data_IF_396572111280
#
_entry.id   IF_396572111280
#
_cell.length_a   1.000
_cell.length_b   1.000
_cell.length_c   1.000
_cell.angle_alpha   90.00
_cell.angle_beta   90.00
_cell.angle_gamma   90.00
#
_symmetry.space_group_name_H-M   'P 1'
#
loop_
_entity.id
_entity.type
_entity.pdbx_description
1 polymer ?
#
# COMPACT_ATOMS: atom_id res chain seq x y z
N UNK A 1 5.45 8.19 -1.83
CA UNK A 1 3.81 7.84 -1.45
C UNK A 1 3.71 6.95 0.21
N UNK A 2 2.52 7.44 0.32
CA UNK A 2 1.59 6.64 1.99
C UNK A 2 0.38 5.83 1.95
N UNK A 3 0.85 5.01 2.56
CA UNK A 3 -0.68 4.04 2.51
C UNK A 3 -1.40 4.38 3.55
N UNK A 4 -2.74 4.68 3.74
CA UNK A 4 -3.88 4.25 4.82
C UNK A 4 -4.51 2.50 4.43
N UNK A 5 -4.21 2.25 5.73
CA UNK A 5 -4.66 0.81 5.51
C UNK A 5 -5.47 0.21 7.00
N UNK A 6 -6.66 -0.12 6.93
CA UNK A 6 -7.89 -0.54 7.85
C UNK A 6 -8.24 -1.65 7.53
N UNK A 7 -7.43 -2.45 8.85
CA UNK A 7 -8.49 -4.06 8.90
C UNK A 7 -9.00 -4.05 10.05
N UNK A 8 -10.57 -4.05 10.46
CA UNK A 8 -11.21 -4.42 11.45
C UNK A 8 -10.87 -3.07 12.78
N UNK A 9 -10.84 -3.41 13.87
CA UNK A 9 -10.19 -2.28 14.91
C UNK A 9 -8.66 -1.19 14.35
N UNK A 10 -8.48 -1.99 13.71
CA UNK A 10 -6.81 -1.70 13.56
C UNK A 10 -6.66 -0.63 12.13
N UNK A 11 -6.11 0.69 12.39
CA UNK A 11 -5.95 0.91 11.26
C UNK A 11 -4.27 1.57 11.36
N UNK A 12 -4.08 1.53 10.37
CA UNK A 12 -2.10 2.04 10.02
C UNK A 12 -1.61 3.16 8.51
N UNK A 13 -1.21 3.93 9.13
CA UNK A 13 -0.70 4.94 8.41
C UNK A 13 0.79 4.59 7.78
N UNK A 14 0.92 4.60 6.83
CA UNK A 14 2.51 4.37 6.48
C UNK A 14 3.06 4.83 5.41
N UNK A 15 4.35 4.11 5.24
CA UNK A 15 5.49 4.76 3.87
C UNK A 15 5.18 3.26 3.20
N UNK A 16 4.78 3.56 2.21
CA UNK A 16 4.76 2.44 0.69
C UNK A 16 6.18 2.39 0.43
N UNK A 17 6.49 0.60 1.00
CA UNK A 17 8.02 0.41 0.70
C UNK A 17 8.52 0.04 -1.33
N UNK A 18 7.54 -0.53 -2.14
CA UNK A 18 6.83 -0.27 -3.23
C UNK A 18 5.41 -0.87 -3.63
N UNK A 19 5.19 -0.76 -4.99
CA UNK A 19 3.92 -0.97 -5.65
C UNK A 19 3.89 -1.01 -7.07
N UNK A 20 2.72 -2.17 -7.11
CA UNK A 20 3.14 -2.46 -8.75
C UNK A 20 1.33 -3.00 -8.73
N UNK A 21 0.93 -3.04 -9.76
CA UNK A 21 -0.45 -2.79 -10.16
C UNK A 21 -1.08 -4.68 -9.07
N UNK A 22 -0.62 -5.72 -8.89
CA UNK A 22 -1.17 -6.58 -7.98
C UNK A 22 -0.86 -6.05 -6.59
N UNK A 23 -0.90 -5.40 -6.10
CA UNK A 23 0.09 -4.86 -4.87
C UNK A 23 0.87 -3.99 -4.16
N UNK A 24 1.47 -3.93 -2.83
CA UNK A 24 1.96 -3.00 -1.98
C UNK A 24 3.16 -3.85 -1.47
N UNK A 25 3.96 -2.94 -0.56
CA UNK A 25 4.72 -3.51 0.25
C UNK A 25 4.49 -2.19 1.51
N UNK A 26 3.95 -2.47 2.39
CA UNK A 26 3.42 -1.40 3.74
C UNK A 26 4.64 -1.69 4.67
N UNK A 27 5.40 -0.70 4.87
CA UNK A 27 6.16 -0.63 6.54
C UNK A 27 5.95 -0.47 7.72
N UNK A 28 5.64 -1.36 8.13
CA UNK A 28 4.94 -1.07 9.62
C UNK A 28 6.06 -2.10 10.53
N UNK A 29 6.22 -1.75 11.58
CA UNK A 29 7.24 -2.45 12.89
C UNK A 29 5.85 -3.60 13.67
N UNK A 30 4.58 -3.09 13.26
CA UNK A 30 3.54 -4.36 13.57
C UNK A 30 2.46 -4.84 12.52
N UNK A 31 3.06 -5.72 11.53
CA UNK A 31 2.18 -5.84 10.28
C UNK A 31 1.03 -6.90 11.08
N UNK A 32 0.30 -6.97 9.58
CA UNK A 32 -0.99 -7.33 10.76
C UNK A 32 -0.84 -9.26 10.13
N UNK A 33 -1.65 -9.59 10.66
CA UNK A 33 -1.26 -11.50 10.69
C UNK A 33 -2.01 -11.53 8.75
N UNK A 34 -0.70 -12.52 8.48
CA UNK A 34 -1.01 -13.42 7.17
C UNK A 34 -2.64 -13.60 7.15
N UNK A 35 -3.01 -13.83 6.16
CA UNK A 35 -4.56 -13.39 5.41
C UNK A 35 -5.54 -12.39 6.10
N UNK A 36 -5.18 -11.87 6.64
CA UNK A 36 -6.37 -10.73 6.85
C UNK A 36 -6.48 -9.64 6.00
N UNK A 37 -7.93 -9.23 5.89
CA UNK A 37 -8.13 -8.86 4.95
C UNK A 37 -8.19 -6.90 5.45
N UNK A 38 -8.09 -6.23 4.20
CA UNK A 38 -7.55 -4.59 4.60
C UNK A 38 -8.43 -3.94 3.67
N UNK A 39 -8.60 -2.96 4.20
CA UNK A 39 -9.06 -1.68 2.82
C UNK A 39 -7.97 -0.86 3.01
N UNK A 40 -7.42 -0.47 1.87
CA UNK A 40 -5.98 0.20 1.35
C UNK A 40 -6.53 1.71 0.91
N UNK A 41 -5.92 2.49 1.05
CA UNK A 41 -5.92 3.92 0.08
C UNK A 41 -4.62 4.57 0.01
N UNK A 42 -4.02 4.30 -1.14
CA UNK A 42 -2.81 5.16 -1.61
C UNK A 42 -2.87 6.72 -1.98
N UNK A 43 -1.68 7.56 -1.56
CA UNK A 43 -1.56 8.74 -2.65
C UNK A 43 -0.13 9.15 -1.26
N UNK A 44 -0.27 10.61 -2.06
CA UNK A 44 -0.09 11.71 -1.08
C UNK A 44 -0.11 11.59 0.25
N UNK A 45 -1.14 11.88 0.25
CA UNK A 45 -2.02 12.39 1.72
C UNK A 45 -2.53 13.73 1.97
N UNK A 46 -2.29 14.25 0.82
CA UNK A 46 -2.68 15.58 0.56
C UNK A 46 -3.83 16.01 0.15
N UNK A 47 -5.23 16.74 0.74
CA UNK A 47 -6.29 17.22 0.31
C UNK A 47 -6.12 18.02 -1.09
N UNK A 48 -6.95 16.57 -1.82
CA UNK A 48 -7.24 17.00 -3.26
C UNK A 48 -6.60 16.81 -4.03
N UNK A 49 -5.51 15.65 -3.72
CA UNK A 49 -4.82 14.54 -4.49
C UNK A 49 -5.65 13.23 -5.19
N UNK A 50 -4.77 12.93 -6.41
CA UNK A 50 -5.55 11.29 -6.90
C UNK A 50 -5.29 9.95 -5.72
N UNK A 51 -6.40 9.74 -5.18
CA UNK A 51 -6.10 8.86 -4.09
C UNK A 51 -6.88 7.59 -4.84
N UNK A 52 -5.94 6.16 -4.95
CA UNK A 52 -6.27 4.79 -5.15
C UNK A 52 -7.41 4.01 -3.83
N UNK A 53 -8.36 3.82 -4.32
CA UNK A 53 -8.47 2.76 -2.94
C UNK A 53 -9.02 1.05 -3.51
N UNK A 54 -8.75 0.12 -2.70
CA UNK A 54 -9.02 -0.94 -2.69
C UNK A 54 -9.28 -1.89 -1.64
N UNK A 55 -9.87 -3.52 -1.64
CA UNK A 55 -9.59 -4.37 -1.01
C UNK A 55 -8.42 -4.96 -1.24
N UNK A 56 -8.01 -5.32 -0.10
CA UNK A 56 -6.54 -5.96 -0.11
C UNK A 56 -6.23 -6.92 1.01
N UNK A 57 -5.80 -8.35 0.87
CA UNK A 57 -5.45 -9.54 1.56
C UNK A 57 -3.47 -9.35 1.91
N UNK A 58 -2.86 -9.76 3.30
CA UNK A 58 -2.37 -9.50 3.75
C UNK A 58 -1.58 -11.01 3.34
N UNK A 59 -0.73 -11.28 2.44
CA UNK A 59 0.38 -12.67 1.64
C UNK A 59 1.37 -12.66 2.55
N UNK A 60 2.17 -11.90 2.90
CA UNK A 60 3.45 -12.21 4.04
C UNK A 60 3.84 -10.99 5.03
N UNK A 61 4.22 -11.55 6.16
CA UNK A 61 4.87 -10.69 7.24
C UNK A 61 5.78 -10.75 7.21
N UNK A 62 6.59 -9.42 7.35
CA UNK A 62 8.10 -9.61 8.12
C UNK A 62 8.23 -8.50 9.22
N UNK A 63 8.74 -9.41 10.38
CA UNK A 63 8.64 -8.68 11.68
C UNK A 63 10.01 -7.89 11.47
N UNK A 64 10.13 -6.72 12.91
CA UNK A 64 11.17 -5.88 13.07
C UNK A 64 12.87 -7.11 13.57
N UNK A 65 13.69 -6.63 13.63
CA UNK A 65 15.14 -7.51 13.74
C UNK A 65 15.41 -8.02 12.54
N UNK A 66 14.92 -8.29 11.22
CA UNK A 66 15.70 -9.07 10.31
C UNK A 66 16.40 -7.95 9.38
N UNK A 67 16.92 -8.50 8.26
CA UNK A 67 18.24 -8.02 7.45
C UNK A 67 17.52 -7.04 6.62
N UNK A 68 16.14 -7.04 6.69
CA UNK A 68 14.94 -6.35 5.75
C UNK A 68 14.38 -5.25 6.05
N UNK A 69 14.06 -4.21 5.86
CA UNK A 69 12.93 -3.61 6.86
C UNK A 69 11.46 -4.22 7.05
N UNK A 70 11.12 -4.38 8.37
CA UNK A 70 9.61 -4.40 9.10
C UNK A 70 8.38 -4.39 7.66
N UNK A 71 7.93 -5.20 7.93
CA UNK A 71 6.32 -4.45 7.13
C UNK A 71 5.72 -5.61 6.23
N UNK A 72 4.35 -5.36 5.63
CA UNK A 72 3.70 -6.70 5.42
C UNK A 72 3.32 -6.60 3.28
N UNK A 73 3.48 -7.19 2.74
CA UNK A 73 2.68 -7.48 1.48
C UNK A 73 1.31 -7.47 1.99
N UNK A 74 0.80 -6.64 0.87
CA UNK A 74 -1.12 -6.69 0.31
C UNK A 74 -0.52 -6.88 -1.14
N UNK A 75 -1.57 -7.78 -1.14
CA UNK A 75 -2.13 -8.35 -2.42
C UNK A 75 -3.55 -7.27 -2.86
N UNK A 76 -3.75 -6.99 -3.58
CA UNK A 76 -5.10 -5.90 -4.62
C UNK A 76 -6.00 -7.05 -4.72
N UNK A 77 -7.55 -7.32 -4.25
CA UNK A 77 -8.43 -8.14 -4.59
C UNK A 77 -8.73 -7.43 -6.24
N UNK A 78 -9.03 -8.41 -6.78
CA UNK A 78 -9.98 -7.97 -8.50
C UNK A 78 -9.85 -6.41 -8.44
N UNK A 79 -9.01 -5.71 -9.26
CA UNK A 79 -9.63 -4.09 -9.75
C UNK A 79 -10.44 -4.28 -10.69
N UNK A 80 -10.97 -3.83 -11.26
CA UNK A 80 -11.65 -3.22 -12.35
C UNK A 80 -11.11 -2.36 -13.11
N UNK A 81 -10.96 -1.58 -14.55
CA UNK A 81 -10.15 -0.92 -15.47
C UNK A 81 -10.23 0.18 -14.90
N UNK A 82 -11.39 1.05 -14.45
CA UNK A 82 -11.08 2.38 -13.80
C UNK A 82 -10.39 2.42 -12.99
N UNK A 83 -9.92 0.82 -11.44
CA UNK A 83 -8.94 1.06 -10.39
C UNK A 83 -8.07 1.17 -10.77
N UNK A 84 -7.34 0.02 -11.90
CA UNK A 84 -6.08 -0.51 -12.67
C UNK A 84 -5.90 1.45 -13.27
N UNK A 85 -6.20 1.72 -14.19
CA UNK A 85 -6.04 3.08 -14.94
C UNK A 85 -5.51 4.26 -13.64
N UNK A 86 -6.02 4.30 -12.44
CA UNK A 86 -6.02 5.01 -10.88
C UNK A 86 -4.88 5.09 -10.68
N UNK A 87 -4.75 3.44 -10.70
CA UNK A 87 -3.55 2.77 -9.71
C UNK A 87 -2.11 3.66 -10.74
N UNK A 88 -2.37 2.49 -12.18
CA UNK A 88 -1.35 3.02 -12.70
C UNK A 88 -1.01 4.40 -12.83
N UNK A 89 -1.62 5.73 -12.79
CA UNK A 89 -1.39 7.23 -12.72
C UNK A 89 -0.71 7.15 -11.28
N UNK A 90 -0.97 6.87 -10.25
CA UNK A 90 -0.56 6.71 -8.76
C UNK A 90 0.84 6.52 -9.29
N UNK A 91 1.39 5.38 -9.36
CA UNK A 91 2.55 4.82 -9.84
C UNK A 91 3.48 5.63 -10.60
N UNK A 92 3.11 5.85 -11.59
CA UNK A 92 3.38 7.16 -12.60
C UNK A 92 3.81 8.17 -11.69
N UNK A 93 3.59 9.12 -10.80
CA UNK A 93 3.43 10.01 -10.40
C UNK A 93 4.44 9.98 -9.12
N UNK A 94 4.51 8.88 -7.93
CA UNK A 94 5.12 8.48 -7.54
C UNK A 94 7.15 8.61 -7.81
N UNK A 95 6.84 7.63 -9.32
CA UNK A 95 8.33 7.30 -9.83
C UNK A 95 8.79 8.33 -10.76
N UNK A 96 7.88 9.79 -10.79
CA UNK A 96 8.39 11.18 -11.84
C UNK A 96 9.06 11.66 -10.40
N UNK A 97 8.11 11.78 -8.89
CA UNK A 97 8.57 12.36 -7.72
C UNK A 97 10.05 12.01 -7.31
N UNK A 98 9.97 10.64 -7.30
CA UNK A 98 11.70 9.91 -6.89
C UNK A 98 12.81 10.02 -7.85
N UNK A 99 12.58 10.33 -8.57
CA UNK A 99 13.62 10.54 -10.19
C UNK A 99 13.96 11.90 -10.28
N UNK A 100 13.26 12.90 -9.53
CA UNK A 100 13.53 14.56 -9.11
C UNK A 100 14.56 14.77 -8.23
N UNK A 101 15.05 13.86 -7.51
CA UNK A 101 15.69 14.46 -5.75
C UNK A 101 17.16 13.94 -5.59
#
# INVERSE_FOLDING_TARGET
>A
MRCWCKADEVTLYARVGNVSEGGLFMRTSTPLQTGARAAVRLGSGEKGEAEFQAMAKVVWARQNGQSRPPGMGLQFDALDDTAREQLRRIISHDMAASAGA
#
